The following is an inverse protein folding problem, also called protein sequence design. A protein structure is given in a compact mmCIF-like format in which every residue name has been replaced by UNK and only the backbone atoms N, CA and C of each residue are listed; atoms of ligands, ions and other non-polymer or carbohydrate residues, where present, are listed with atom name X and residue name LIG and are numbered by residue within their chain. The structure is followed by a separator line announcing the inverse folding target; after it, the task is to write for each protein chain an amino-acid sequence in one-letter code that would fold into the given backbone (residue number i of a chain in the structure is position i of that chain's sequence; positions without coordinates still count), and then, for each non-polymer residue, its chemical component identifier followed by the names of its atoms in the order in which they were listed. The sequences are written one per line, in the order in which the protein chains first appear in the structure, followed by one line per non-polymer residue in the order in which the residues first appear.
data_IF_960203826311
#
_entry.id   IF_960203826311
#
_cell.length_a   1.000
_cell.length_b   1.000
_cell.length_c   1.000
_cell.angle_alpha   90.00
_cell.angle_beta   90.00
_cell.angle_gamma   90.00
#
_symmetry.space_group_name_H-M   'P 1'
#
loop_
_entity.id
_entity.type
_entity.pdbx_description
1 polymer ?
#
# COMPACT_ATOMS: atom_id res chain seq x y z
N UNK A 1 -14.12 -17.78 6.04
CA UNK A 1 -12.55 -16.99 6.25
C UNK A 1 -12.56 -16.13 5.35
N UNK A 2 -11.75 -14.57 5.97
CA UNK A 2 -11.43 -13.78 4.86
C UNK A 2 -9.98 -14.42 4.25
N UNK A 3 -9.79 -13.86 2.90
CA UNK A 3 -8.34 -14.06 2.05
C UNK A 3 -7.49 -13.36 2.78
N UNK A 4 -6.34 -13.89 2.87
CA UNK A 4 -4.64 -12.70 2.90
C UNK A 4 -4.66 -12.28 1.82
N UNK A 5 -4.23 -10.81 1.70
CA UNK A 5 -3.79 -10.14 -0.28
C UNK A 5 -2.49 -9.34 0.40
N UNK A 6 -1.84 -9.27 -0.69
CA UNK A 6 -0.49 -9.20 -0.73
C UNK A 6 -1.08 -7.85 -1.23
N UNK A 7 -0.91 -6.35 -0.14
CA UNK A 7 -0.89 -5.24 -1.49
C UNK A 7 -0.03 -4.46 -0.96
N UNK A 8 0.52 -3.76 -2.03
CA UNK A 8 1.63 -2.71 -2.30
C UNK A 8 1.30 -1.70 -2.03
N UNK A 9 1.75 -0.82 -1.40
CA UNK A 9 1.47 0.39 -0.94
C UNK A 9 2.65 1.48 -1.20
N UNK A 10 2.10 2.72 -1.62
CA UNK A 10 2.54 3.80 -1.65
C UNK A 10 2.98 4.34 -0.88
N UNK A 11 4.15 5.22 -0.23
CA UNK A 11 4.50 6.34 0.88
C UNK A 11 4.70 7.50 0.57
N UNK A 12 4.99 8.46 -0.70
CA UNK A 12 4.69 9.93 -0.52
C UNK A 12 3.53 10.08 -1.36
N UNK A 13 2.52 10.92 -0.49
CA UNK A 13 1.65 10.90 -1.23
C UNK A 13 0.28 10.10 -0.54
N UNK A 14 0.49 9.53 -0.47
CA UNK A 14 -0.07 8.05 0.27
C UNK A 14 -0.70 7.75 1.45
N UNK A 15 0.54 7.05 2.19
CA UNK A 15 0.33 7.25 3.64
C UNK A 15 0.54 8.47 4.04
N UNK A 16 1.74 9.42 3.85
CA UNK A 16 1.98 10.46 4.45
C UNK A 16 2.09 11.51 3.01
N UNK A 17 2.10 12.79 3.53
CA UNK A 17 1.98 13.82 2.97
C UNK A 17 3.28 13.97 2.34
N UNK A 18 2.94 14.23 0.79
CA UNK A 18 4.11 14.55 -0.03
C UNK A 18 5.52 15.90 0.21
N UNK A 19 6.02 15.10 1.10
CA UNK A 19 7.24 16.06 1.63
C UNK A 19 8.68 15.83 1.25
N UNK A 20 8.88 14.75 -0.15
CA UNK A 20 10.24 14.12 -0.49
C UNK A 20 11.32 15.79 -0.43
N UNK A 21 12.48 15.38 0.05
CA UNK A 21 13.09 14.06 0.12
C UNK A 21 12.78 13.58 1.79
N UNK A 22 12.02 14.78 2.66
CA UNK A 22 11.46 14.42 3.84
C UNK A 22 10.49 13.87 4.20
N UNK A 23 10.06 13.73 5.29
CA UNK A 23 8.76 12.88 5.73
C UNK A 23 7.71 13.33 6.47
N UNK A 24 6.69 13.35 5.43
CA UNK A 24 5.27 14.26 5.62
C UNK A 24 4.73 13.53 6.80
N UNK A 25 3.66 14.43 7.26
CA UNK A 25 2.50 14.06 8.52
C UNK A 25 1.85 12.59 7.38
N UNK A 26 1.50 11.58 8.58
CA UNK A 26 0.77 10.77 8.48
C UNK A 26 -0.82 11.00 7.56
N UNK A 27 -1.30 11.12 6.25
CA UNK A 27 -2.64 11.28 5.83
C UNK A 27 -3.33 10.89 7.04
N UNK A 28 -4.40 11.28 7.07
CA UNK A 28 -5.93 10.79 7.82
C UNK A 28 -6.55 9.53 7.64
N UNK A 29 -5.93 8.45 8.63
CA UNK A 29 -6.67 7.39 8.68
C UNK A 29 -5.86 6.40 8.04
N UNK A 30 -4.60 6.70 7.43
CA UNK A 30 -3.52 5.96 7.16
C UNK A 30 -2.80 4.96 8.11
N UNK A 31 -2.46 5.53 9.03
CA UNK A 31 -1.58 4.45 9.75
C UNK A 31 -2.70 3.12 10.60
N UNK A 32 -3.94 4.30 11.15
CA UNK A 32 -5.12 3.13 11.73
C UNK A 32 -5.41 1.89 10.71
N UNK A 33 -5.36 2.45 9.58
CA UNK A 33 -6.41 1.41 7.94
C UNK A 33 -5.11 0.51 7.83
N UNK A 34 -3.73 0.99 8.03
CA UNK A 34 -2.66 -0.01 7.38
C UNK A 34 -2.60 -1.23 8.66
N UNK A 35 -2.94 -0.52 9.84
CA UNK A 35 -2.59 -1.92 11.69
C UNK A 35 -3.87 -2.51 10.73
N UNK A 36 -5.00 -1.89 10.57
CA UNK A 36 -6.39 -3.08 11.05
C UNK A 36 -5.83 -3.51 9.66
N UNK A 37 -5.09 -3.89 8.49
CA UNK A 37 -5.28 -4.04 7.51
C UNK A 37 -4.00 -5.77 7.74
N UNK A 38 -3.30 -5.45 8.59
CA UNK A 38 -2.35 -6.09 8.98
C UNK A 38 -2.91 -7.00 10.25
N UNK A 39 -3.81 -6.72 11.15
CA UNK A 39 -4.31 -7.41 12.09
C UNK A 39 -5.25 -7.77 11.16
N UNK A 40 -5.69 -8.10 10.26
CA UNK A 40 -6.76 -9.07 9.12
C UNK A 40 -5.73 -10.05 8.17
N UNK A 41 -4.28 -9.97 8.70
CA UNK A 41 -4.02 -10.82 8.34
C UNK A 41 -3.01 -10.65 6.83
N UNK A 42 -3.17 -9.54 6.12
CA UNK A 42 -2.99 -8.94 5.07
C UNK A 42 -1.63 -8.53 5.17
N UNK A 43 -0.83 -9.10 3.73
CA UNK A 43 0.43 -8.67 4.31
C UNK A 43 0.53 -7.21 3.11
N UNK A 44 1.99 -5.90 4.00
CA UNK A 44 2.07 -4.70 3.50
C UNK A 44 3.30 -4.74 2.79
N UNK A 45 3.24 -4.42 1.30
CA UNK A 45 4.83 -3.98 0.82
C UNK A 45 4.89 -2.64 0.82
N UNK A 46 5.99 -1.98 1.26
CA UNK A 46 6.46 -0.74 0.75
C UNK A 46 6.90 -0.70 -0.59
N UNK A 47 5.85 0.03 -1.09
CA UNK A 47 6.20 0.34 -2.73
C UNK A 47 6.51 1.85 -3.08
N UNK A 48 7.74 2.35 -3.04
CA UNK A 48 8.20 3.43 -3.29
C UNK A 48 9.47 3.75 -4.05
N UNK A 49 9.49 5.35 -4.86
CA UNK A 49 10.52 5.29 -5.60
C UNK A 49 11.68 5.83 -4.80
N UNK A 50 11.68 5.86 -3.54
CA UNK A 50 12.62 6.10 -2.64
C UNK A 50 13.30 4.99 -2.36
N UNK A 51 14.83 5.69 -2.23
CA UNK A 51 16.47 4.59 -2.26
C UNK A 51 17.11 5.29 -1.22
N UNK A 52 18.17 4.29 -1.06
CA UNK A 52 19.43 4.63 -0.05
C UNK A 52 18.88 5.25 1.52
N UNK A 53 19.34 6.71 1.72
CA UNK A 53 19.06 6.55 3.58
C UNK A 53 17.37 7.14 3.29
N UNK A 54 17.07 8.05 2.16
CA UNK A 54 15.42 8.37 1.51
C UNK A 54 14.62 7.25 2.42
N UNK A 55 15.12 5.56 1.33
CA UNK A 55 13.90 5.05 1.43
C UNK A 55 14.18 4.78 3.12
N UNK A 56 15.23 4.46 3.55
CA UNK A 56 15.39 4.10 5.37
C UNK A 56 14.46 5.17 6.46
N UNK A 57 14.41 5.68 5.98
CA UNK A 57 13.63 6.99 6.77
C UNK A 57 12.00 6.58 6.61
N UNK A 58 11.60 6.34 5.48
CA UNK A 58 10.46 5.51 5.03
C UNK A 58 10.14 3.95 5.88
N UNK A 59 10.91 3.85 5.90
CA UNK A 59 10.89 2.48 6.60
C UNK A 59 10.80 2.01 7.94
N UNK A 60 11.59 3.25 8.43
CA UNK A 60 11.76 3.58 9.76
C UNK A 60 10.19 4.34 10.73
N UNK A 61 9.58 5.46 10.02
CA UNK A 61 8.47 5.82 9.82
C UNK A 61 7.38 4.72 9.84
N UNK A 62 7.57 3.93 9.19
CA UNK A 62 6.46 2.56 9.21
C UNK A 62 6.55 1.63 10.31
N UNK A 63 7.75 1.47 11.14
CA UNK A 63 8.28 0.47 11.61
C UNK A 63 7.98 1.47 13.16
N UNK A 64 8.21 2.80 13.25
CA UNK A 64 7.81 3.23 14.81
C UNK A 64 6.15 3.48 14.98
N UNK A 65 5.68 3.50 13.81
CA UNK A 65 4.20 3.75 13.78
C UNK A 65 3.77 2.64 14.29
N UNK A 66 4.55 1.46 13.94
CA UNK A 66 3.73 -0.03 14.34
C UNK A 66 3.12 -0.74 13.14
N UNK A 67 3.79 -0.24 11.86
CA UNK A 67 2.98 -1.11 10.45
C UNK A 67 4.36 -1.52 9.89
N UNK A 68 5.07 -2.79 10.51
CA UNK A 68 6.45 -3.05 10.17
C UNK A 68 6.31 -3.40 8.14
N UNK A 69 6.73 -2.67 7.34
CA UNK A 69 6.36 -3.88 5.97
C UNK A 69 6.42 -5.05 6.25
N UNK A 70 5.71 -5.86 5.19
CA UNK A 70 6.14 -7.46 5.03
C UNK A 70 7.90 -7.42 4.00
N UNK A 71 7.69 -6.61 2.91
CA UNK A 71 8.93 -6.33 2.40
C UNK A 71 9.02 -5.19 1.88
N UNK A 72 10.09 -4.73 1.12
CA UNK A 72 10.05 -3.41 0.47
C UNK A 72 10.67 -3.16 -0.94
N UNK A 73 9.95 -3.03 -1.81
CA UNK A 73 10.26 -3.03 -2.82
C UNK A 73 10.27 -4.02 -3.79
N UNK A 74 9.92 -5.07 -3.13
CA UNK A 74 10.08 -6.40 -3.66
C UNK A 74 8.57 -6.90 -3.36
N UNK A 75 8.34 -8.52 -3.87
CA UNK A 75 7.03 -9.47 -4.29
C UNK A 75 6.89 -10.28 -2.30
N UNK A 76 8.38 -10.47 -1.58
CA UNK A 76 8.15 -10.89 -0.73
C UNK A 76 9.69 -10.72 -0.41
N UNK A 77 9.88 -10.68 0.85
CA UNK A 77 11.26 -10.55 1.65
C UNK A 77 12.82 -11.10 1.34
N UNK A 78 12.36 -12.07 0.83
CA UNK A 78 13.89 -12.65 -0.05
C UNK A 78 13.88 -12.72 -1.34
N UNK A 79 12.93 -11.81 -2.31
CA UNK A 79 13.27 -11.95 -3.42
C UNK A 79 14.34 -11.16 -3.79
N UNK A 80 15.45 -11.58 -4.44
CA UNK A 80 17.00 -11.24 -4.83
C UNK A 80 16.75 -10.23 -6.28
N UNK A 81 17.46 -8.56 -5.54
CA UNK A 81 17.01 -7.89 -6.78
C UNK A 81 18.02 -8.15 -8.03
N UNK A 82 18.35 -9.47 -8.48
CA UNK A 82 18.78 -9.27 -9.63
C UNK A 82 18.28 -9.18 -11.15
N UNK A 83 19.37 -8.13 -11.44
CA UNK A 83 18.68 -7.07 -12.85
C UNK A 83 18.07 -8.63 -14.19
N UNK A 84 18.76 -9.40 -13.88
CA UNK A 84 18.38 -10.64 -15.28
C UNK A 84 17.77 -11.28 -14.78
N UNK A 85 17.06 -11.71 -13.57
CA UNK A 85 16.29 -12.27 -13.22
C UNK A 85 15.10 -12.23 -12.57
N UNK A 86 14.69 -11.09 -11.84
CA UNK A 86 13.55 -10.31 -11.13
C UNK A 86 13.17 -9.38 -12.35
N UNK A 87 11.72 -9.31 -12.41
CA UNK A 87 11.17 -8.24 -12.82
C UNK A 87 11.30 -6.73 -11.91
N UNK A 88 11.42 -5.18 -12.33
CA UNK A 88 11.10 -4.47 -11.64
C UNK A 88 9.39 -4.19 -11.06
N UNK A 89 8.89 -4.85 -11.42
CA UNK A 89 7.14 -4.60 -11.66
C UNK A 89 7.29 -5.95 -10.16
N UNK A 90 6.64 -5.67 -9.03
CA UNK A 90 6.38 -6.47 -8.09
C UNK A 90 5.48 -7.06 -8.21
N UNK A 91 4.98 -8.84 -7.44
CA UNK A 91 3.76 -9.49 -7.73
C UNK A 91 2.44 -8.77 -6.46
N UNK A 92 1.75 -8.25 -6.60
CA UNK A 92 0.74 -8.29 -5.27
C UNK A 92 -0.65 -8.26 -5.91
N UNK A 93 -1.30 -7.92 -5.28
CA UNK A 93 -3.13 -8.34 -5.37
C UNK A 93 -3.48 -7.03 -5.91
N UNK A 94 -3.26 -6.16 -5.04
CA UNK A 94 -3.95 -4.88 -5.09
C UNK A 94 -2.32 -3.88 -4.94
N UNK A 95 -2.61 -2.44 -5.76
CA UNK A 95 -1.66 -1.64 -4.95
C UNK A 95 -2.68 -0.26 -4.55
N UNK A 96 -2.40 0.33 -3.75
CA UNK A 96 -2.66 1.44 -3.08
C UNK A 96 -1.84 2.59 -3.35
N UNK A 97 -2.10 3.37 -3.93
CA UNK A 97 -1.37 4.68 -4.98
C UNK A 97 -2.38 6.03 -4.85
N UNK A 98 -1.32 6.59 -4.48
CA UNK A 98 -2.09 8.25 -4.58
C UNK A 98 -2.63 8.45 -6.42
N UNK A 99 -1.67 7.79 -7.34
CA UNK A 99 -1.88 8.59 -8.42
C UNK A 99 -2.11 7.35 -8.84
N UNK A 100 -3.28 6.85 -9.18
CA UNK A 100 -3.99 5.72 -10.01
C UNK A 100 -5.09 6.56 -10.75
N UNK A 101 -5.16 6.46 -11.83
CA UNK A 101 -6.25 6.38 -12.57
C UNK A 101 -7.95 6.18 -11.98
N UNK A 102 -8.50 7.10 -11.94
CA UNK A 102 -9.72 7.63 -11.15
C UNK A 102 -9.31 8.29 -9.68
N UNK A 103 -7.97 8.23 -9.39
CA UNK A 103 -8.12 9.03 -7.75
C UNK A 103 -7.33 8.08 -6.84
N UNK A 104 -7.78 8.63 -5.67
CA UNK A 104 -7.19 7.96 -4.30
C UNK A 104 -8.47 8.17 -3.30
N UNK A 105 -9.18 6.93 -3.09
CA UNK A 105 -10.63 7.11 -2.54
C UNK A 105 -10.30 7.67 -1.42
N UNK A 106 -9.27 7.64 -0.39
CA UNK A 106 -8.76 7.69 1.19
C UNK A 106 -8.82 6.64 1.66
N UNK A 107 -8.00 6.82 2.91
CA UNK A 107 -8.16 5.15 4.08
C UNK A 107 -9.46 4.57 4.23
N UNK A 108 -9.94 5.64 4.61
CA UNK A 108 -11.65 4.97 5.01
C UNK A 108 -12.30 4.40 4.72
N UNK A 109 -12.04 4.67 3.01
CA UNK A 109 -12.79 3.90 2.04
C UNK A 109 -12.46 3.01 1.47
N UNK A 110 -11.36 2.86 1.56
CA UNK A 110 -9.96 1.99 1.20
C UNK A 110 -10.73 0.83 2.02
N UNK A 111 -10.16 0.56 3.64
CA UNK A 111 -10.90 -0.18 4.39
C UNK A 111 -12.11 -0.69 4.32
N UNK A 112 -13.33 -0.43 4.31
CA UNK A 112 -14.71 -0.38 4.49
C UNK A 112 -14.79 -1.35 2.67
N UNK A 113 -14.05 -1.17 2.14
CA UNK A 113 -14.30 -2.00 1.02
C UNK A 113 -13.70 -3.35 1.00
N UNK A 114 -12.34 -3.07 1.61
CA UNK A 114 -11.28 -4.05 1.97
C UNK A 114 -12.35 -5.12 2.88
N UNK A 115 -12.93 -4.49 3.99
CA UNK A 115 -13.40 -5.14 5.06
C UNK A 115 -15.00 -5.85 4.81
N UNK A 116 -15.32 -4.86 3.94
CA UNK A 116 -17.36 -4.88 3.85
C UNK A 116 -17.43 -6.29 3.61
N UNK A 117 -17.29 -7.59 2.79
CA UNK A 117 -17.42 -8.78 2.20
C UNK A 117 -16.26 -9.47 2.54
N UNK A 118 -15.52 -9.92 3.47
CA UNK A 118 -14.76 -10.91 3.39
C UNK A 118 -15.11 -11.80 2.16
N UNK A 119 -14.23 -12.05 1.73
CA UNK A 119 -13.81 -13.07 0.77
C UNK A 119 -14.53 -12.81 -0.55
N UNK A 120 -15.34 -11.23 -0.92
CA UNK A 120 -15.80 -11.29 -1.98
C UNK A 120 -14.67 -10.28 -2.86
N UNK A 121 -15.34 -10.84 -3.98
CA UNK A 121 -14.00 -10.00 -5.08
C UNK A 121 -13.83 -8.61 -4.99
N UNK A 122 -12.84 -8.19 -5.20
CA UNK A 122 -12.65 -6.39 -5.20
C UNK A 122 -13.76 -5.54 -5.99
N UNK A 123 -13.75 -4.61 -5.62
CA UNK A 123 -14.69 -3.80 -6.00
C UNK A 123 -14.67 -3.74 -7.68
N UNK A 124 -15.29 -3.73 -8.49
CA UNK A 124 -15.40 -3.85 -10.05
C UNK A 124 -15.52 -2.38 -10.22
N UNK A 125 -14.93 -2.22 -11.65
CA UNK A 125 -14.61 -0.71 -12.31
C UNK A 125 -16.22 -0.24 -12.62
N UNK A 126 -17.18 -0.89 -12.63
CA UNK A 126 -18.63 -0.22 -12.90
C UNK A 126 -18.82 0.34 -12.22
N UNK A 127 -18.94 0.01 -11.01
CA UNK A 127 -19.31 1.06 -10.06
C UNK A 127 -18.86 2.41 -10.36
N UNK A 128 -17.55 3.30 -10.43
CA UNK A 128 -17.01 4.45 -10.90
C UNK A 128 -17.50 4.32 -12.42
N UNK A 129 -17.72 3.87 -13.17
CA UNK A 129 -17.99 3.89 -14.53
C UNK A 129 -19.26 4.32 -14.95
N UNK A 130 -20.23 3.89 -13.54
CA UNK A 130 -21.85 4.34 -13.66
C UNK A 130 -21.60 6.06 -13.24
N UNK A 131 -20.92 6.00 -12.07
CA UNK A 131 -20.97 7.54 -11.35
C UNK A 131 -20.51 8.31 -12.92
N UNK A 132 -19.68 7.94 -13.49
CA UNK A 132 -19.12 8.80 -14.78
C UNK A 132 -20.04 9.57 -15.53
N UNK A 133 -21.28 9.10 -15.74
CA UNK A 133 -22.13 8.95 -16.40
C UNK A 133 -22.52 10.59 -16.81
#
# INVERSE_FOLDING_TARGET
MRKSLLIAVDFDGTVVEDKYPGVGKAKPFAIETLKMLQNDGHRLILWTYRHGSKLQDAVRFMEDNGVPPYAVNRSYPEEESHPSDVSRKIHADLFIDDRNFGGFPGWGEIYQQLNKQPNAPLPKKKSWLRRGR
#
